data_IF_967485887538
#
_entry.id   IF_967485887538
#
_cell.length_a   1.000
_cell.length_b   1.000
_cell.length_c   1.000
_cell.angle_alpha   90.00
_cell.angle_beta   90.00
_cell.angle_gamma   90.00
#
_symmetry.space_group_name_H-M   'P 1'
#
loop_
_entity.id
_entity.type
_entity.pdbx_description
1 polymer ?
#
# COMPACT_ATOMS: atom_id res chain seq x y z
N UNK A 1 -1.33 -8.31 6.88
CA UNK A 1 -1.52 -7.29 6.89
C UNK A 1 -0.84 -7.75 5.17
N UNK A 2 0.14 -8.03 4.76
CA UNK A 2 1.18 -8.84 3.67
C UNK A 2 0.01 -9.59 2.41
N UNK A 3 -1.08 -10.03 3.74
CA UNK A 3 -1.97 -11.24 3.08
C UNK A 3 -3.29 -9.93 2.42
N UNK A 4 -3.26 -8.53 2.92
CA UNK A 4 -4.16 -8.30 2.44
C UNK A 4 -3.50 -7.59 1.21
N UNK A 5 -2.70 -7.11 1.02
CA UNK A 5 -1.95 -6.63 -0.08
C UNK A 5 -2.27 -8.30 -1.35
N UNK A 6 -1.70 -8.69 -0.74
CA UNK A 6 -1.72 -10.82 -1.61
C UNK A 6 -2.67 -10.20 -2.18
N UNK A 7 -3.82 -10.09 -1.66
CA UNK A 7 -5.36 -10.32 -2.00
C UNK A 7 -5.51 -9.27 -2.90
N UNK A 8 -5.19 -8.46 -3.17
CA UNK A 8 -5.45 -7.35 -3.78
C UNK A 8 -4.03 -7.47 -5.29
N UNK A 9 -2.93 -8.11 -5.46
CA UNK A 9 -2.02 -8.08 -6.06
C UNK A 9 -2.26 -7.97 -7.45
N UNK A 10 -3.14 -9.70 -7.68
CA UNK A 10 -3.10 -9.69 -9.14
C UNK A 10 -4.13 -8.55 -9.45
N UNK A 11 -5.00 -7.55 -9.19
CA UNK A 11 -5.12 -6.37 -9.80
C UNK A 11 -4.61 -5.32 -9.62
N UNK A 12 -3.50 -5.55 -8.69
CA UNK A 12 -2.76 -4.44 -8.70
C UNK A 12 -1.21 -4.56 -10.05
N UNK A 13 -0.89 -5.71 -10.69
CA UNK A 13 0.03 -6.43 -11.62
C UNK A 13 -0.06 -5.41 -12.80
N UNK A 14 -1.59 -5.00 -13.05
CA UNK A 14 -1.57 -4.26 -14.23
C UNK A 14 -1.03 -3.14 -14.15
N UNK A 15 -0.13 -2.32 -13.74
CA UNK A 15 0.87 -1.38 -13.18
C UNK A 15 2.02 -1.68 -12.84
N UNK A 16 2.78 -0.90 -13.50
CA UNK A 16 4.21 -0.44 -13.73
C UNK A 16 4.77 -0.85 -12.37
N UNK A 17 4.47 0.74 -11.43
CA UNK A 17 4.26 1.21 -10.55
C UNK A 17 3.37 1.29 -9.85
N UNK A 18 3.60 1.03 -8.59
CA UNK A 18 2.25 1.28 -7.54
C UNK A 18 3.35 2.25 -5.98
N UNK A 19 2.79 3.25 -5.42
CA UNK A 19 2.96 3.60 -4.55
C UNK A 19 1.88 2.80 -2.93
N UNK A 20 2.60 2.50 -2.44
CA UNK A 20 1.15 1.84 -1.32
C UNK A 20 1.57 2.94 0.02
N UNK A 21 0.57 3.43 0.42
CA UNK A 21 0.44 3.99 1.70
C UNK A 21 -0.42 3.39 3.30
N UNK A 22 0.24 2.99 3.83
CA UNK A 22 -0.95 2.75 5.42
C UNK A 22 -0.28 3.71 6.10
N UNK A 23 -1.59 4.63 6.97
CA UNK A 23 -1.67 5.14 7.13
C UNK A 23 -2.56 5.14 8.16
N UNK A 24 -1.55 5.30 9.51
CA UNK A 24 -2.43 4.60 10.90
C UNK A 24 -2.30 6.07 11.46
N UNK A 25 -3.65 5.33 12.44
CA UNK A 25 -4.43 6.88 12.91
C UNK A 25 -5.05 5.83 14.59
N UNK A 26 -4.40 6.13 15.54
CA UNK A 26 -4.85 4.90 16.60
C UNK A 26 -4.48 3.50 16.53
N UNK A 27 -5.64 2.69 16.43
CA UNK A 27 -5.76 0.91 16.22
C UNK A 27 -6.44 0.94 14.67
N UNK A 28 -6.83 2.38 13.96
CA UNK A 28 -7.03 2.72 12.88
C UNK A 28 -5.86 2.44 11.57
N UNK A 29 -5.81 1.91 10.75
CA UNK A 29 -5.04 2.26 9.19
C UNK A 29 -6.06 2.48 8.53
N UNK A 30 -5.69 2.71 7.34
CA UNK A 30 -5.83 3.56 5.88
C UNK A 30 -4.87 3.21 4.95
N UNK A 31 -5.43 2.21 4.04
CA UNK A 31 -4.44 1.74 3.11
C UNK A 31 -4.95 2.30 1.86
N UNK A 32 -3.64 3.26 1.30
CA UNK A 32 -4.28 3.99 -0.17
C UNK A 32 -2.89 3.44 -1.22
N UNK A 33 -3.73 3.34 -2.53
CA UNK A 33 -2.95 2.33 -3.44
C UNK A 33 -3.00 3.92 -4.66
N UNK A 34 -1.84 3.81 -5.47
CA UNK A 34 -1.71 5.02 -6.69
C UNK A 34 -0.73 4.46 -7.22
N UNK A 35 -0.88 5.03 -8.57
CA UNK A 35 0.78 5.03 -9.58
C UNK A 35 1.49 5.94 -9.09
N UNK A 36 1.40 6.74 -8.63
CA UNK A 36 1.95 7.56 -8.39
C UNK A 36 1.94 8.84 -7.81
N UNK A 37 2.70 9.23 -6.73
CA UNK A 37 2.56 10.46 -5.63
C UNK A 37 1.45 11.13 -6.24
N UNK A 38 1.26 11.83 -7.45
CA UNK A 38 0.45 13.05 -8.21
C UNK A 38 -0.38 12.33 -9.30
N UNK A 39 -0.67 10.88 -8.51
CA UNK A 39 -2.02 10.09 -9.68
C UNK A 39 -3.37 9.31 -8.67
N UNK A 40 -4.32 9.68 -9.34
CA UNK A 40 -5.82 9.17 -8.48
C UNK A 40 -5.56 8.29 -8.01
N UNK A 41 -6.27 8.18 -6.44
CA UNK A 41 -6.18 6.75 -5.92
C UNK A 41 -6.98 5.57 -6.81
N UNK A 42 -6.24 4.27 -6.75
CA UNK A 42 -7.00 3.49 -7.25
C UNK A 42 -7.32 2.34 -6.12
N UNK A 43 -6.72 2.49 -5.08
CA UNK A 43 -7.82 1.81 -3.82
C UNK A 43 -7.37 2.48 -2.75
N UNK A 44 -8.44 2.15 -2.04
CA UNK A 44 -8.86 2.49 -0.62
C UNK A 44 -9.61 2.02 -0.18
N UNK A 45 -8.43 1.49 1.09
CA UNK A 45 -9.45 0.45 1.73
C UNK A 45 -8.65 0.60 3.62
N UNK A 46 -10.22 1.16 4.41
CA UNK A 46 -9.87 1.28 6.08
C UNK A 46 -9.58 0.13 6.41
N UNK A 47 -8.85 -0.16 7.37
CA UNK A 47 -8.65 -1.04 7.96
C UNK A 47 -8.96 -1.06 9.56
N UNK A 48 -9.86 -1.29 10.07
CA UNK A 48 -10.72 -0.99 11.42
C UNK A 48 -9.70 -1.55 12.70
N UNK A 49 -8.41 -2.21 12.76
CA UNK A 49 -7.80 -3.00 13.24
C UNK A 49 -6.67 -3.18 13.10
N UNK A 50 -5.88 -2.48 13.27
CA UNK A 50 -3.78 -2.53 13.03
C UNK A 50 -3.06 -2.36 14.28
N UNK A 51 -1.77 -3.42 14.17
CA UNK A 51 -0.57 -3.27 15.23
C UNK A 51 0.20 -2.67 14.72
N UNK A 52 0.46 -1.75 13.28
CA UNK A 52 0.98 -0.74 12.95
C UNK A 52 0.93 0.24 14.29
N UNK A 53 2.31 0.83 14.79
CA UNK A 53 2.34 2.17 15.35
C UNK A 53 3.10 3.29 14.82
N UNK A 54 3.38 2.86 13.39
CA UNK A 54 4.12 3.68 12.05
C UNK A 54 3.15 3.96 11.38
N UNK A 55 3.01 4.89 10.17
CA UNK A 55 2.73 5.27 8.81
C UNK A 55 4.12 4.83 8.40
N UNK A 56 3.66 3.32 7.25
CA UNK A 56 4.47 2.94 5.63
C UNK A 56 4.30 2.83 4.94
N UNK A 57 5.30 3.15 3.94
CA UNK A 57 5.01 3.46 2.74
C UNK A 57 5.75 2.37 2.01
N UNK A 58 5.40 1.57 0.83
CA UNK A 58 6.07 0.37 -0.27
C UNK A 58 5.68 1.02 -1.29
N UNK A 59 6.66 0.21 -1.91
CA UNK A 59 6.64 0.64 -3.68
C UNK A 59 6.61 -1.08 -4.36
N UNK A 60 5.37 -0.99 -5.14
CA UNK A 60 5.46 -2.14 -5.75
C UNK A 60 5.69 -2.23 -7.10
N UNK A 61 6.58 -2.79 -7.84
CA UNK A 61 7.09 -2.48 -9.14
C UNK A 61 7.41 -3.87 -9.54
N UNK A 62 7.83 -4.43 -10.96
CA UNK A 62 8.32 -5.79 -11.02
C UNK A 62 7.94 -7.05 -10.31
N UNK A 63 6.47 -6.62 -9.83
CA UNK A 63 6.27 -7.67 -8.83
C UNK A 63 7.04 -7.80 -7.82
N UNK A 64 7.86 -7.08 -7.44
CA UNK A 64 8.31 -6.73 -5.93
C UNK A 64 8.14 -5.60 -5.30
N UNK A 65 7.49 -6.21 -3.76
CA UNK A 65 7.44 -4.65 -2.58
C UNK A 65 8.46 -4.64 -2.08
N UNK A 66 8.99 -3.62 -2.21
CA UNK A 66 10.29 -2.98 -1.30
C UNK A 66 9.92 -2.19 -0.65
N UNK A 67 10.59 -1.37 0.22
CA UNK A 67 10.51 -0.19 1.70
C UNK A 67 10.87 0.50 0.59
N UNK A 68 10.74 2.07 0.34
CA UNK A 68 11.23 2.91 0.02
C UNK A 68 12.91 3.36 0.18
N UNK A 69 13.15 2.74 1.61
CA UNK A 69 14.79 2.91 1.84
C UNK A 69 15.85 1.63 1.12
N UNK A 70 15.04 0.73 0.17
CA UNK A 70 15.57 -0.15 -0.49
C UNK A 70 15.29 -0.12 -1.86
N UNK A 71 14.46 1.41 -2.46
CA UNK A 71 14.54 1.71 -3.56
C UNK A 71 15.60 2.35 -4.00
#
# INVERSE_FOLDING_TARGET
MIDLIGSYFKKLRAYEFLVITVDVKGDEAVMTVREDTDMPIILKKNIDYTDLKINVKFYLTNDVLMFPSDY
#
